data_IF_581215723141
#
_entry.id   IF_581215723141
#
_cell.length_a   1.000
_cell.length_b   1.000
_cell.length_c   1.000
_cell.angle_alpha   90.00
_cell.angle_beta   90.00
_cell.angle_gamma   90.00
#
_symmetry.space_group_name_H-M   'P 1'
#
loop_
_entity.id
_entity.type
_entity.pdbx_description
1 polymer ?
#
# COMPACT_ATOMS: atom_id res chain seq x y z
N UNK A 1 -12.20 -9.88 -1.24
CA UNK A 1 -11.04 -9.66 -1.17
C UNK A 1 -10.56 -8.69 -0.39
N UNK A 2 -10.01 -8.31 0.40
CA UNK A 2 -9.79 -7.09 1.47
C UNK A 2 -9.06 -6.16 0.92
N UNK A 3 -8.95 -5.00 0.53
CA UNK A 3 -7.52 -4.38 0.50
C UNK A 3 -6.88 -4.31 0.95
N UNK A 4 -6.74 -4.53 2.49
CA UNK A 4 -5.64 -4.70 3.16
C UNK A 4 -4.81 -5.66 3.20
N UNK A 5 -5.75 -7.02 2.63
CA UNK A 5 -4.99 -8.08 2.14
C UNK A 5 -4.33 -7.69 0.84
N UNK A 6 -4.75 -6.75 0.02
CA UNK A 6 -4.55 -6.72 -1.59
C UNK A 6 -2.68 -6.04 -1.58
N UNK A 7 -2.53 -5.26 -0.57
CA UNK A 7 -1.65 -4.14 -0.37
C UNK A 7 -0.89 -4.87 0.21
N UNK A 8 -0.58 -5.90 1.49
CA UNK A 8 0.49 -6.54 1.87
C UNK A 8 0.89 -7.41 1.09
N UNK A 9 0.27 -7.94 0.27
CA UNK A 9 0.49 -9.18 -0.63
C UNK A 9 1.48 -8.52 -1.71
N UNK A 10 0.86 -7.24 -2.44
CA UNK A 10 1.94 -6.80 -3.54
C UNK A 10 2.85 -5.83 -2.83
N UNK A 11 2.89 -5.30 -1.77
CA UNK A 11 4.33 -5.25 -0.93
C UNK A 11 5.25 -6.25 -1.14
N UNK A 12 4.89 -7.47 -0.66
CA UNK A 12 5.17 -9.07 -0.55
C UNK A 12 5.46 -9.23 -2.11
N UNK A 13 4.84 -9.02 -3.28
CA UNK A 13 5.58 -9.42 -4.37
C UNK A 13 6.38 -9.01 -4.82
N UNK A 14 6.59 -7.18 -4.14
CA UNK A 14 7.45 -6.26 -4.64
C UNK A 14 8.73 -6.68 -4.16
N UNK A 15 8.61 -6.91 -2.90
CA UNK A 15 10.00 -7.37 -2.20
C UNK A 15 10.76 -8.48 -2.36
N UNK A 16 9.69 -9.53 -3.38
CA UNK A 16 10.17 -10.52 -3.75
C UNK A 16 10.82 -10.30 -5.20
N UNK A 17 10.53 -9.06 -5.49
CA UNK A 17 10.85 -9.02 -6.93
C UNK A 17 12.25 -8.96 -7.72
N UNK A 18 12.60 -9.09 -8.82
CA UNK A 18 14.20 -8.96 -9.50
C UNK A 18 13.80 -8.36 -10.87
N UNK A 19 14.48 -6.98 -10.45
CA UNK A 19 14.49 -5.97 -11.97
C UNK A 19 12.80 -5.81 -12.06
N UNK A 20 11.70 -5.93 -11.28
CA UNK A 20 9.77 -5.89 -11.79
C UNK A 20 9.57 -7.36 -12.25
N UNK A 21 10.28 -8.57 -12.54
CA UNK A 21 9.87 -10.25 -12.70
C UNK A 21 9.80 -10.28 -11.31
N UNK A 22 8.43 -11.23 -11.39
CA UNK A 22 8.21 -11.90 -9.86
C UNK A 22 7.77 -13.60 -11.17
N UNK A 23 8.34 -14.45 -10.38
CA UNK A 23 8.35 -16.04 -10.71
C UNK A 23 7.08 -16.55 -10.04
N UNK A 24 5.91 -17.31 -10.73
CA UNK A 24 4.93 -18.36 -10.27
C UNK A 24 5.11 -19.55 -10.51
N UNK A 25 5.01 -20.52 -9.73
CA UNK A 25 4.87 -21.92 -9.83
C UNK A 25 3.48 -22.10 -10.80
N UNK A 26 2.90 -23.24 -11.17
CA UNK A 26 1.78 -23.83 -11.67
C UNK A 26 0.93 -23.49 -11.19
N UNK A 27 0.61 -23.30 -9.40
CA UNK A 27 -0.19 -22.94 -8.60
C UNK A 27 -0.58 -21.58 -8.45
N UNK A 28 0.01 -20.49 -9.60
CA UNK A 28 0.28 -19.12 -8.95
C UNK A 28 0.80 -18.72 -8.03
N UNK A 29 1.40 -19.44 -7.19
CA UNK A 29 2.01 -18.89 -5.68
C UNK A 29 3.15 -18.03 -6.49
N UNK A 30 3.21 -17.53 -5.70
CA UNK A 30 5.04 -16.34 -5.95
C UNK A 30 6.24 -16.86 -5.27
N UNK A 31 7.30 -17.40 -6.01
CA UNK A 31 8.43 -18.27 -5.70
C UNK A 31 9.53 -17.16 -6.13
N UNK A 32 10.50 -17.18 -5.37
CA UNK A 32 11.02 -16.52 -5.08
C UNK A 32 12.64 -17.23 -6.24
N UNK A 33 13.33 -16.47 -6.91
CA UNK A 33 13.98 -16.96 -8.07
C UNK A 33 14.99 -17.93 -7.63
N UNK A 34 15.78 -17.55 -6.50
CA UNK A 34 16.93 -18.03 -5.79
C UNK A 34 16.22 -19.90 -5.54
N UNK A 35 14.84 -19.56 -4.83
CA UNK A 35 14.32 -21.45 -4.25
C UNK A 35 13.89 -21.71 -5.56
N UNK A 36 13.32 -21.21 -6.73
CA UNK A 36 12.88 -21.68 -7.68
C UNK A 36 13.83 -22.67 -8.57
N UNK A 37 14.90 -22.00 -8.63
CA UNK A 37 16.32 -22.64 -9.23
C UNK A 37 16.98 -23.61 -8.39
N UNK A 38 17.46 -23.86 -7.10
CA UNK A 38 17.24 -24.54 -6.06
C UNK A 38 16.64 -25.93 -5.58
N UNK A 39 15.25 -25.62 -5.70
CA UNK A 39 14.22 -26.87 -5.59
C UNK A 39 14.15 -27.59 -7.68
N UNK A 40 15.01 -26.91 -8.25
CA UNK A 40 14.51 -27.55 -9.65
C UNK A 40 13.22 -27.31 -10.04
N UNK A 41 11.86 -25.87 -9.40
CA UNK A 41 10.99 -25.90 -9.70
C UNK A 41 10.71 -25.32 -10.85
N UNK A 42 9.26 -25.98 -12.29
CA UNK A 42 9.49 -24.87 -12.78
C UNK A 42 8.51 -23.78 -12.57
N UNK A 43 9.03 -22.67 -13.43
CA UNK A 43 8.49 -21.43 -12.71
C UNK A 43 8.30 -20.30 -14.20
N UNK A 44 7.09 -19.73 -14.14
CA UNK A 44 7.01 -18.68 -15.16
C UNK A 44 6.85 -17.26 -14.70
N UNK A 45 8.05 -16.43 -15.53
CA UNK A 45 8.70 -15.11 -15.37
C UNK A 45 7.05 -14.19 -15.71
N UNK A 46 6.75 -13.58 -15.25
CA UNK A 46 6.14 -12.59 -15.15
C UNK A 46 6.04 -11.04 -14.70
N UNK A 47 5.36 -10.09 -15.54
CA UNK A 47 5.53 -8.73 -15.53
C UNK A 47 5.13 -8.18 -14.19
N UNK A 48 5.65 -7.65 -13.03
CA UNK A 48 4.81 -7.47 -11.84
C UNK A 48 3.94 -6.41 -11.70
N UNK A 49 4.58 -4.58 -12.61
CA UNK A 49 3.61 -3.87 -12.71
C UNK A 49 2.80 -4.18 -13.68
N UNK A 50 2.93 -4.86 -14.20
CA UNK A 50 1.28 -5.36 -15.49
C UNK A 50 0.30 -6.18 -14.07
N UNK A 51 0.88 -6.84 -13.96
CA UNK A 51 0.24 -7.93 -12.70
C UNK A 51 -0.65 -7.02 -11.32
N UNK A 52 0.30 -5.92 -10.86
CA UNK A 52 -0.27 -5.00 -9.93
C UNK A 52 -1.38 -4.12 -10.21
N UNK A 53 -1.17 -3.35 -11.97
CA UNK A 53 -2.37 -2.60 -12.21
C UNK A 53 -3.56 -3.24 -11.85
N UNK A 54 -3.37 -4.60 -13.09
CA UNK A 54 -4.35 -5.54 -13.14
C UNK A 54 -5.53 -5.54 -11.77
N UNK A 55 -4.78 -6.38 -10.94
CA UNK A 55 -5.63 -6.22 -9.48
C UNK A 55 -6.01 -5.10 -8.70
N UNK A 56 -5.39 -3.96 -8.81
CA UNK A 56 -5.83 -3.24 -7.80
C UNK A 56 -6.50 -2.20 -9.08
N UNK A 57 -6.48 -1.99 -10.17
CA UNK A 57 -7.69 -1.53 -11.05
C UNK A 57 -8.87 -2.49 -11.03
N UNK A 58 -8.79 -3.89 -10.83
CA UNK A 58 -9.93 -4.30 -10.66
C UNK A 58 -10.40 -4.13 -9.46
N UNK A 59 -10.09 -4.06 -8.35
CA UNK A 59 -10.02 -3.59 -6.54
C UNK A 59 -10.90 -1.91 -6.70
N UNK A 60 -10.54 -1.18 -8.12
CA UNK A 60 -11.40 -0.08 -7.92
C UNK A 60 -10.26 1.12 -8.19
N UNK A 61 -8.71 0.59 -7.70
CA UNK A 61 -7.72 1.44 -6.96
C UNK A 61 -6.64 1.44 -8.41
N UNK A 62 -6.98 2.51 -9.32
CA UNK A 62 -6.16 2.63 -10.45
C UNK A 62 -4.56 2.78 -10.65
N UNK A 63 -3.91 2.29 -9.59
CA UNK A 63 -2.98 2.85 -9.17
C UNK A 63 -1.53 2.76 -10.41
N UNK A 64 -2.10 2.38 -11.75
CA UNK A 64 -1.53 2.89 -12.90
C UNK A 64 -1.58 4.41 -13.54
N UNK A 65 -2.59 4.91 -12.84
CA UNK A 65 -2.80 6.35 -13.58
C UNK A 65 -1.81 7.10 -12.19
N UNK A 66 -1.00 7.98 -12.93
CA UNK A 66 -0.23 9.05 -12.47
C UNK A 66 -0.59 9.86 -11.37
N UNK A 67 -2.15 10.38 -12.30
CA UNK A 67 -2.50 11.85 -11.48
C UNK A 67 -3.21 10.68 -10.11
N UNK A 68 -4.48 9.68 -10.19
CA UNK A 68 -5.07 9.05 -9.27
C UNK A 68 -3.49 8.81 -7.87
N UNK A 69 -2.26 8.17 -7.98
CA UNK A 69 -1.14 8.03 -7.59
C UNK A 69 -0.83 9.63 -6.64
N UNK A 70 -1.12 10.71 -7.32
CA UNK A 70 -0.64 11.71 -6.29
C UNK A 70 -1.69 12.50 -5.65
N UNK A 71 -3.49 12.59 -6.01
CA UNK A 71 -4.44 12.33 -5.31
C UNK A 71 -4.07 11.53 -4.37
N UNK A 72 -4.17 10.38 -3.89
CA UNK A 72 -4.01 9.42 -3.15
C UNK A 72 -2.81 10.10 -1.98
N UNK A 73 -1.51 9.97 -2.44
CA UNK A 73 -0.27 11.03 -2.07
C UNK A 73 -1.02 12.45 -0.63
N UNK A 74 -1.51 13.10 -1.79
CA UNK A 74 -1.82 14.70 -0.95
C UNK A 74 -2.76 13.82 0.28
N UNK A 75 -4.08 13.69 -0.33
CA UNK A 75 -4.95 12.84 0.91
C UNK A 75 -4.55 12.02 1.72
N UNK A 76 -3.65 10.93 1.74
CA UNK A 76 -2.64 10.42 3.13
C UNK A 76 -1.95 11.36 3.92
N UNK A 77 -1.28 12.67 3.69
CA UNK A 77 -0.75 13.51 3.97
C UNK A 77 -1.79 14.32 4.54
N UNK A 78 -2.55 14.73 4.16
CA UNK A 78 -3.87 15.69 4.51
C UNK A 78 -4.51 14.73 5.99
N UNK A 79 -4.74 13.81 5.68
CA UNK A 79 -5.18 13.19 6.68
C UNK A 79 -4.61 12.99 8.12
N UNK A 80 -3.23 12.51 7.92
CA UNK A 80 -2.26 12.54 8.81
C UNK A 80 -1.81 13.99 9.87
N UNK A 81 -2.30 14.77 8.99
CA UNK A 81 -2.00 16.28 9.62
C UNK A 81 -3.09 16.51 10.51
N UNK A 82 -4.25 16.43 10.15
CA UNK A 82 -6.04 16.39 10.53
C UNK A 82 -5.95 15.38 11.80
N UNK A 83 -5.30 14.37 11.51
CA UNK A 83 -5.39 12.93 12.98
C UNK A 83 -4.40 13.70 14.09
N UNK A 84 -2.96 14.21 13.63
CA UNK A 84 -2.35 14.81 14.76
C UNK A 84 -2.70 16.41 15.15
N UNK A 85 -3.64 16.86 14.86
CA UNK A 85 -4.28 18.39 15.61
C UNK A 85 -5.49 17.95 16.13
N UNK A 86 -5.87 16.55 15.74
CA UNK A 86 -6.97 15.83 16.72
C UNK A 86 -6.29 15.33 18.01
N UNK A 87 -5.03 15.02 18.25
CA UNK A 87 -4.25 14.79 19.24
C UNK A 87 -3.74 15.84 19.89
N UNK A 88 -4.08 16.82 19.26
CA UNK A 88 -3.16 17.86 20.00
C UNK A 88 -4.29 18.81 20.61
N UNK A 89 -5.46 18.49 20.21
CA UNK A 89 -6.71 19.25 21.09
C UNK A 89 -7.09 18.55 22.25
N UNK A 90 -5.92 17.29 22.69
CA UNK A 90 -6.62 17.02 24.11
C UNK A 90 -6.15 17.78 25.21
N UNK A 91 -4.66 18.79 25.14
CA UNK A 91 -4.71 19.84 26.27
C UNK A 91 -5.18 21.02 26.07
N UNK A 92 -6.67 20.90 25.46
CA UNK A 92 -6.88 22.60 25.77
C UNK A 92 -7.45 22.23 27.04
N UNK A 93 -6.90 22.41 27.74
CA UNK A 93 -7.36 23.15 29.45
C UNK A 93 -8.21 24.30 29.27
N UNK A 94 -9.32 24.27 28.98
CA UNK A 94 -10.50 25.16 29.13
C UNK A 94 -10.03 26.11 30.67
N UNK A 95 -8.89 27.65 30.18
CA UNK A 95 -9.04 28.06 31.13
C UNK A 95 -10.42 28.36 31.68
N UNK A 96 -10.63 28.30 32.92
CA UNK A 96 -11.94 28.17 33.69
C UNK A 96 -11.87 29.93 33.81
N UNK A 97 -11.06 31.10 33.57
CA UNK A 97 -10.99 32.34 33.77
C UNK A 97 -11.60 33.32 32.40
N UNK A 98 -12.07 32.43 31.09
CA UNK A 98 -12.88 33.49 30.01
C UNK A 98 -14.16 33.67 30.33
N UNK A 99 -14.47 33.86 31.86
CA UNK A 99 -15.54 34.43 31.92
C UNK A 99 -16.10 35.66 33.59
N UNK A 100 -14.90 36.26 33.21
CA UNK A 100 -15.26 37.45 34.57
C UNK A 100 -14.55 38.81 33.61
N UNK A 101 -15.79 39.09 33.16
CA UNK A 101 -16.10 40.67 32.87
C UNK A 101 -16.41 40.53 35.09
N UNK A 102 -15.44 41.95 35.28
CA UNK A 102 -15.67 42.20 35.96
C UNK A 102 -15.11 43.73 36.39
#
# INVERSE_FOLDING_TARGET
MNFRKLVKESLSMLDKSDKGIIFQDIDNQIVHVADAAFYGKQVFPRNLIQILNENFSMSGFPIDDPQFRKDILELLEKYELAAKQKASKKSVELDEDFGKIL
#
